data_IF_956417615428
#
_entry.id   IF_956417615428
#
_cell.length_a   1.000
_cell.length_b   1.000
_cell.length_c   1.000
_cell.angle_alpha   90.00
_cell.angle_beta   90.00
_cell.angle_gamma   90.00
#
_symmetry.space_group_name_H-M   'P 1'
#
loop_
_entity.id
_entity.type
_entity.pdbx_description
1 polymer ?
#
# COMPACT_ATOMS: atom_id res chain seq x y z
N UNK A 1 20.86 -4.82 27.73
CA UNK A 1 20.84 -3.34 27.07
C UNK A 1 19.15 -3.28 27.03
N UNK A 2 18.68 -1.73 27.16
CA UNK A 2 17.25 -1.57 26.40
C UNK A 2 17.63 -1.26 24.97
N UNK A 3 16.58 -1.78 24.12
CA UNK A 3 16.67 -1.76 22.79
C UNK A 3 16.95 0.13 21.89
N UNK A 4 17.83 0.46 21.18
CA UNK A 4 18.36 1.20 20.67
C UNK A 4 17.31 2.24 19.67
N UNK A 5 16.52 2.69 20.47
CA UNK A 5 15.53 3.89 19.39
C UNK A 5 15.74 4.42 18.12
N UNK A 6 17.45 4.50 17.94
CA UNK A 6 17.05 5.05 16.68
C UNK A 6 17.14 3.35 15.59
N UNK A 7 16.90 2.24 16.16
CA UNK A 7 16.77 1.14 15.33
C UNK A 7 15.93 0.49 15.27
N UNK A 8 14.94 0.71 16.00
CA UNK A 8 13.39 0.26 15.62
C UNK A 8 12.78 0.61 14.24
N UNK A 9 12.38 -0.31 13.65
CA UNK A 9 11.57 0.15 12.40
C UNK A 9 10.67 0.60 12.74
N UNK A 10 10.14 1.88 11.44
CA UNK A 10 8.74 2.39 11.43
C UNK A 10 7.59 1.79 11.73
N UNK A 11 6.68 1.71 12.59
CA UNK A 11 5.43 0.82 12.42
C UNK A 11 4.71 1.96 11.83
N UNK A 12 4.10 0.94 10.60
CA UNK A 12 3.14 1.53 10.11
C UNK A 12 1.77 -0.08 9.88
N UNK A 13 0.48 1.14 10.04
CA UNK A 13 -1.33 0.64 10.59
C UNK A 13 -1.72 0.43 9.30
N UNK A 14 -2.02 -1.18 8.75
CA UNK A 14 -3.01 -1.45 7.82
C UNK A 14 -4.35 -1.82 8.20
N UNK A 15 -4.98 -0.88 7.67
CA UNK A 15 -6.82 -1.16 7.87
C UNK A 15 -8.01 -1.58 6.99
N UNK A 16 -7.95 -2.48 6.59
CA UNK A 16 -8.12 -3.30 5.34
C UNK A 16 -8.95 -5.10 5.70
N UNK A 17 -9.61 -4.91 4.41
CA UNK A 17 -10.04 -6.37 4.58
C UNK A 17 -9.24 -7.48 4.54
N UNK A 18 -9.29 -9.06 4.84
CA UNK A 18 -8.79 -10.09 4.71
C UNK A 18 -8.86 -10.90 3.53
N UNK A 19 -7.91 -11.14 2.80
CA UNK A 19 -7.87 -12.10 1.57
C UNK A 19 -6.85 -13.41 1.73
N UNK A 20 -7.46 -14.26 1.94
CA UNK A 20 -7.03 -15.80 2.30
C UNK A 20 -6.28 -15.95 1.19
N UNK A 21 -6.16 -15.84 0.23
CA UNK A 21 -5.54 -15.99 -1.13
C UNK A 21 -4.09 -15.42 -1.00
N UNK A 22 -3.91 -14.28 0.31
CA UNK A 22 -2.70 -13.73 0.47
C UNK A 22 -2.37 -12.22 -0.82
N UNK A 23 -3.14 -11.93 -1.81
CA UNK A 23 -2.60 -11.13 -2.95
C UNK A 23 -2.59 -10.11 -2.73
N UNK A 24 -4.12 -9.86 -1.60
CA UNK A 24 -4.53 -8.34 -1.28
C UNK A 24 -4.66 -8.02 -0.17
N UNK A 25 -5.48 -7.02 0.63
CA UNK A 25 -5.67 -6.71 1.90
C UNK A 25 -4.96 -7.08 2.89
N UNK A 26 -4.76 -7.02 4.08
CA UNK A 26 -4.04 -6.81 5.52
C UNK A 26 -2.58 -8.10 5.02
N UNK A 27 -2.75 -9.28 4.66
CA UNK A 27 -2.18 -10.29 4.22
C UNK A 27 -1.08 -9.88 2.92
N UNK A 28 -1.17 -8.72 2.49
CA UNK A 28 -0.29 -8.20 1.14
C UNK A 28 0.29 -7.42 1.66
N UNK A 29 -0.64 -6.31 2.81
CA UNK A 29 -0.18 -5.06 3.21
C UNK A 29 1.39 -5.22 4.29
N UNK A 30 0.82 -6.54 4.95
CA UNK A 30 2.14 -6.86 6.21
C UNK A 30 3.24 -7.56 5.25
N UNK A 31 3.25 -8.33 3.88
CA UNK A 31 4.28 -8.42 3.14
C UNK A 31 5.04 -6.94 2.56
N UNK A 32 4.02 -6.39 2.13
CA UNK A 32 4.64 -5.05 1.40
C UNK A 32 5.47 -4.18 2.51
N UNK A 33 4.88 -4.18 4.11
CA UNK A 33 5.41 -3.63 5.02
C UNK A 33 6.76 -4.27 5.44
N UNK A 34 7.07 -5.30 5.46
CA UNK A 34 8.15 -5.93 5.87
C UNK A 34 9.16 -6.11 4.51
N UNK A 35 8.51 -5.81 3.28
CA UNK A 35 9.55 -5.54 2.04
C UNK A 35 10.23 -4.20 2.50
N UNK A 36 9.71 -3.21 2.60
CA UNK A 36 9.91 -2.25 2.78
C UNK A 36 10.96 -1.55 4.07
N UNK A 37 10.84 -2.61 5.08
CA UNK A 37 11.70 -2.71 6.50
C UNK A 37 11.21 -1.87 7.58
N UNK A 38 9.86 -1.76 7.15
CA UNK A 38 9.12 -1.29 8.34
C UNK A 38 8.11 -2.35 9.07
N UNK A 39 7.81 -1.73 10.45
CA UNK A 39 7.05 -3.27 11.11
C UNK A 39 5.51 -3.07 10.84
N UNK A 40 4.48 -4.11 10.52
CA UNK A 40 3.37 -4.01 10.19
C UNK A 40 2.44 -4.52 11.38
N UNK A 41 1.51 -3.48 12.01
CA UNK A 41 0.29 -3.94 12.23
C UNK A 41 -0.92 -3.53 11.76
N UNK A 42 -2.29 -4.45 12.13
CA UNK A 42 -3.30 -4.87 11.16
C UNK A 42 -4.69 -4.42 12.03
N UNK A 43 -5.41 -4.07 11.53
CA UNK A 43 -7.27 -3.91 12.02
C UNK A 43 -7.32 -4.39 11.03
N UNK A 44 -8.13 -5.39 10.98
CA UNK A 44 -9.11 -6.30 10.13
C UNK A 44 -10.45 -5.62 9.79
N UNK A 45 -11.05 -5.03 8.86
CA UNK A 45 -12.31 -4.57 8.71
C UNK A 45 -13.37 -5.49 7.94
N UNK A 46 -13.14 -6.62 7.10
CA UNK A 46 -13.79 -7.75 6.37
C UNK A 46 -13.07 -8.85 6.19
N UNK A 47 -14.00 -10.09 6.65
CA UNK A 47 -12.94 -11.24 6.23
C UNK A 47 -14.24 -11.71 4.86
N UNK A 48 -12.82 -11.96 3.78
CA UNK A 48 -13.68 -12.28 2.57
C UNK A 48 -13.69 -14.00 2.05
N UNK A 49 -14.61 -14.25 1.66
CA UNK A 49 -14.13 -16.01 1.01
C UNK A 49 -13.69 -15.34 -0.71
N UNK A 50 -12.80 -15.67 -1.02
CA UNK A 50 -11.53 -15.51 -2.16
C UNK A 50 -10.73 -16.44 -2.71
N UNK A 51 -10.36 -16.13 -3.47
CA UNK A 51 -9.14 -16.73 -4.49
C UNK A 51 -8.55 -16.09 -5.70
N UNK A 52 -7.51 -16.77 -6.10
CA UNK A 52 -7.45 -15.84 -7.29
C UNK A 52 -8.37 -15.66 -8.67
N UNK A 53 -9.64 -16.39 -8.23
CA UNK A 53 -10.88 -16.52 -9.69
C UNK A 53 -11.82 -15.59 -9.04
N UNK A 54 -11.52 -14.81 -7.87
CA UNK A 54 -12.50 -13.52 -7.43
C UNK A 54 -13.08 -14.10 -5.74
N UNK A 55 -13.97 -12.47 -5.63
CA UNK A 55 -14.63 -12.94 -4.34
C UNK A 55 -15.87 -13.31 -4.39
N UNK A 56 -16.06 -14.05 -3.56
CA UNK A 56 -17.16 -14.72 -3.67
C UNK A 56 -18.47 -14.15 -2.46
N UNK A 57 -17.53 -14.08 -1.53
CA UNK A 57 -18.61 -13.29 -0.49
C UNK A 57 -17.50 -12.53 0.59
N UNK A 58 -18.17 -11.32 0.86
CA UNK A 58 -17.88 -10.47 2.47
C UNK A 58 -18.49 -10.64 3.54
N UNK A 59 -17.64 -10.46 4.36
CA UNK A 59 -18.30 -10.25 5.71
C UNK A 59 -18.03 -9.14 6.85
N UNK A 60 -18.41 -8.05 6.43
CA UNK A 60 -17.81 -6.85 7.43
C UNK A 60 -17.49 -7.40 8.83
N UNK A 61 -16.55 -7.03 9.27
CA UNK A 61 -16.63 -7.13 10.88
C UNK A 61 -17.10 -5.84 11.77
N UNK A 62 -17.73 -6.45 12.81
CA UNK A 62 -18.43 -5.42 13.97
C UNK A 62 -17.87 -3.85 13.96
N UNK A 63 -18.53 -3.27 13.75
CA UNK A 63 -17.71 -1.83 13.97
C UNK A 63 -17.01 -1.21 15.31
N UNK A 64 -17.94 -1.64 16.14
CA UNK A 64 -17.30 -1.67 17.78
C UNK A 64 -15.84 -2.70 17.96
N UNK A 65 -15.74 -3.25 17.10
CA UNK A 65 -14.90 -4.69 17.58
C UNK A 65 -13.84 -3.88 16.43
N UNK A 66 -13.89 -3.11 15.17
CA UNK A 66 -12.73 -2.41 14.40
C UNK A 66 -12.17 -1.18 15.51
N UNK A 67 -13.01 -0.23 16.52
CA UNK A 67 -12.49 0.63 17.05
C UNK A 67 -11.78 0.33 18.27
N UNK A 68 -12.45 -0.17 18.93
CA UNK A 68 -11.65 -1.07 20.02
C UNK A 68 -10.14 -1.97 19.75
N UNK A 69 -10.03 -2.35 18.70
CA UNK A 69 -8.64 -2.98 17.53
C UNK A 69 -7.99 -1.54 17.63
N UNK A 70 -8.61 -0.44 16.65
CA UNK A 70 -8.03 0.57 15.99
C UNK A 70 -7.30 1.17 17.88
N UNK A 71 -8.38 1.57 18.91
CA UNK A 71 -7.67 2.30 19.96
C UNK A 71 -6.70 1.46 20.95
N UNK A 72 -6.77 0.16 20.87
CA UNK A 72 -5.99 -0.60 21.57
C UNK A 72 -4.21 -0.23 20.86
N UNK A 73 -4.14 -0.65 19.76
CA UNK A 73 -3.26 -0.23 18.79
C UNK A 73 -2.00 1.18 18.90
N UNK A 74 -3.06 1.72 19.15
CA UNK A 74 -2.90 3.17 19.21
C UNK A 74 -2.34 3.95 20.62
N UNK A 75 -2.40 3.06 21.63
CA UNK A 75 -2.13 3.22 22.72
C UNK A 75 -0.97 3.06 23.13
N UNK A 76 -0.94 1.50 22.21
CA UNK A 76 0.54 0.71 23.05
C UNK A 76 1.60 1.40 21.64
N UNK A 77 1.45 1.42 20.56
CA UNK A 77 2.33 1.27 19.96
C UNK A 77 2.48 3.00 18.64
N UNK A 78 3.57 3.66 18.80
CA UNK A 78 3.71 4.82 18.12
C UNK A 78 3.54 4.57 16.58
N UNK A 79 2.61 4.72 16.00
CA UNK A 79 2.31 4.54 14.12
C UNK A 79 3.11 5.29 13.89
N UNK A 80 3.30 5.46 12.39
CA UNK A 80 4.47 6.33 12.01
C UNK A 80 3.60 6.88 10.35
N UNK A 81 2.54 5.86 10.09
CA UNK A 81 1.89 5.67 8.64
C UNK A 81 0.58 4.79 9.14
N UNK A 82 -0.43 5.03 7.98
CA UNK A 82 -1.39 4.41 7.69
C UNK A 82 -1.75 4.16 6.52
N UNK A 83 -1.64 2.72 6.11
CA UNK A 83 -2.45 2.28 5.03
C UNK A 83 -4.15 2.33 5.79
N UNK A 84 -4.93 2.58 4.36
CA UNK A 84 -6.32 2.10 4.79
C UNK A 84 -6.84 1.89 3.30
N UNK A 85 -7.43 0.69 3.18
CA UNK A 85 -7.68 -0.20 2.17
C UNK A 85 -9.41 -0.14 2.03
N UNK A 86 -9.83 -1.69 1.55
CA UNK A 86 -11.53 -2.25 2.01
C UNK A 86 -12.01 -2.04 3.27
N UNK A 87 -13.18 -1.31 3.20
CA UNK A 87 -13.99 -0.76 5.24
C UNK A 87 -15.10 -1.59 5.05
N UNK A 88 -16.04 -2.18 3.91
CA UNK A 88 -16.71 -3.18 3.36
C UNK A 88 -18.52 -2.53 3.80
N UNK A 89 -18.65 -1.93 4.80
CA UNK A 89 -19.84 -1.38 5.08
C UNK A 89 -19.66 0.31 5.82
N UNK A 90 -20.91 1.31 5.93
CA UNK A 90 -20.39 2.70 6.11
C UNK A 90 -20.28 2.53 7.22
N UNK A 91 -20.47 1.79 8.56
CA UNK A 91 -20.49 1.41 10.21
C UNK A 91 -18.98 1.25 10.18
N UNK A 92 -18.12 0.62 9.71
CA UNK A 92 -16.61 0.21 9.89
C UNK A 92 -15.88 1.36 9.27
N UNK A 93 -16.51 2.18 7.90
CA UNK A 93 -16.17 3.72 7.28
C UNK A 93 -16.41 4.39 8.41
N UNK A 94 -17.39 3.96 9.12
CA UNK A 94 -17.38 5.68 10.30
C UNK A 94 -16.76 5.60 11.27
N UNK A 95 -16.63 4.49 11.82
CA UNK A 95 -15.69 3.86 13.04
C UNK A 95 -14.10 4.67 12.75
N UNK A 96 -13.82 4.52 11.62
CA UNK A 96 -12.40 4.32 11.27
C UNK A 96 -12.09 6.11 11.18
N UNK A 97 -13.13 6.85 10.19
CA UNK A 97 -12.83 8.28 10.21
C UNK A 97 -13.01 8.83 11.39
N UNK A 98 -13.72 7.82 12.76
CA UNK A 98 -13.89 8.94 14.00
C UNK A 98 -12.57 8.73 14.82
N UNK A 99 -11.87 7.19 14.51
CA UNK A 99 -10.25 7.14 15.35
C UNK A 99 -9.51 8.20 14.15
N UNK A 100 -9.64 8.41 13.59
CA UNK A 100 -8.47 9.16 12.62
C UNK A 100 -8.69 10.77 12.81
N UNK A 101 -10.08 11.04 13.23
CA UNK A 101 -9.84 12.63 13.76
C UNK A 101 -9.49 12.57 15.06
N UNK A 102 -9.72 11.76 15.57
CA UNK A 102 -9.43 11.83 16.56
C UNK A 102 -7.72 11.30 17.32
N UNK A 103 -7.06 11.06 16.55
CA UNK A 103 -5.83 10.24 17.03
C UNK A 103 -5.01 11.17 16.29
N UNK A 104 -5.14 11.74 15.51
CA UNK A 104 -4.49 12.98 14.25
C UNK A 104 -3.20 12.09 13.98
N UNK A 105 -3.28 10.74 13.19
CA UNK A 105 -2.04 10.09 13.22
C UNK A 105 -1.43 10.19 11.75
N UNK A 106 -0.10 10.64 11.39
CA UNK A 106 0.65 11.21 10.59
C UNK A 106 0.49 9.95 9.37
N UNK A 107 0.93 10.77 7.80
CA UNK A 107 0.78 9.78 6.65
C UNK A 107 -0.15 8.82 6.89
N UNK A 108 -1.59 9.46 6.43
CA UNK A 108 -2.46 8.42 6.26
C UNK A 108 -2.48 8.40 4.81
N UNK A 109 -2.54 7.33 3.77
CA UNK A 109 -2.73 6.78 2.87
C UNK A 109 -3.72 6.12 2.77
N UNK A 110 -4.55 6.78 2.11
CA UNK A 110 -5.90 6.04 1.53
C UNK A 110 -5.86 5.23 0.05
N UNK A 111 -6.11 4.44 0.05
CA UNK A 111 -6.20 3.63 -1.61
C UNK A 111 -8.34 3.28 -1.02
N UNK A 112 -9.09 3.95 -1.96
CA UNK A 112 -10.37 4.19 -2.28
C UNK A 112 -11.33 2.85 -2.75
N UNK A 113 -11.06 1.42 -2.40
CA UNK A 113 -10.73 0.12 -2.85
C UNK A 113 -12.77 0.37 -2.68
N UNK A 114 -13.12 0.58 -3.65
CA UNK A 114 -14.79 0.58 -4.47
C UNK A 114 -15.37 -0.87 -4.94
N UNK A 115 -14.14 -1.39 -5.87
CA UNK A 115 -14.64 -2.85 -5.98
C UNK A 115 -13.26 -3.46 -6.29
N UNK A 116 -12.91 -4.65 -6.29
CA UNK A 116 -12.11 -5.63 -6.35
C UNK A 116 -11.59 -5.55 -8.29
N UNK A 117 -10.70 -6.40 -7.83
CA UNK A 117 -10.08 -6.65 -9.47
C UNK A 117 -11.17 -7.47 -10.32
N UNK A 118 -11.30 -8.27 -9.64
CA UNK A 118 -13.04 -9.15 -10.30
C UNK A 118 -14.07 -8.33 -10.47
N UNK A 119 -14.02 -7.22 -9.98
CA UNK A 119 -15.18 -6.46 -10.57
C UNK A 119 -16.53 -6.49 -9.41
N UNK A 120 -16.25 -7.40 -8.12
CA UNK A 120 -17.28 -7.78 -6.89
C UNK A 120 -16.78 -5.81 -6.16
N UNK A 121 -18.18 -5.69 -6.13
CA UNK A 121 -18.34 -4.48 -4.82
C UNK A 121 -17.97 -4.51 -3.30
N UNK A 122 -16.70 -3.64 -2.79
CA UNK A 122 -16.64 -4.09 -2.26
C UNK A 122 -16.73 -2.67 -1.35
N UNK A 123 -17.27 -1.33 -1.30
CA UNK A 123 -17.89 -0.64 -0.47
C UNK A 123 -19.09 -0.26 -0.64
N UNK A 124 -20.15 -0.76 -0.10
CA UNK A 124 -21.40 -0.25 -0.62
C UNK A 124 -21.93 1.58 -0.94
N UNK A 125 -22.68 1.84 -1.37
CA UNK A 125 -23.13 3.39 -1.77
C UNK A 125 -23.02 4.46 -0.29
N UNK A 126 -23.38 4.09 0.70
CA UNK A 126 -23.84 4.65 2.05
C UNK A 126 -21.97 4.92 2.64
N UNK A 127 -21.13 3.80 2.23
CA UNK A 127 -19.82 3.46 2.68
C UNK A 127 -19.18 4.61 2.28
N UNK A 128 -19.10 4.83 0.69
CA UNK A 128 -18.35 5.55 -0.07
C UNK A 128 -18.95 7.04 -0.26
N UNK A 129 -20.13 7.25 0.70
CA UNK A 129 -20.54 8.95 0.85
C UNK A 129 -19.61 9.14 2.07
N UNK A 130 -19.57 8.09 2.94
CA UNK A 130 -18.84 8.59 4.42
C UNK A 130 -16.94 8.98 3.83
N UNK A 131 -16.77 8.15 3.06
CA UNK A 131 -14.97 7.75 3.10
C UNK A 131 -15.05 9.38 2.26
N UNK A 132 -15.82 9.84 0.94
CA UNK A 132 -15.62 10.87 0.31
C UNK A 132 -15.70 12.11 1.63
N UNK A 133 -16.81 11.89 2.54
CA UNK A 133 -16.81 13.58 3.02
C UNK A 133 -16.38 13.19 4.57
N UNK A 134 -15.86 12.45 4.81
CA UNK A 134 -15.16 12.27 6.06
C UNK A 134 -13.40 11.76 6.47
N UNK A 135 -13.45 10.72 5.46
CA UNK A 135 -11.98 10.06 5.06
C UNK A 135 -10.83 10.26 4.71
N UNK A 136 -11.78 10.83 2.94
CA UNK A 136 -10.93 12.00 1.98
C UNK A 136 -9.97 12.81 2.90
N UNK A 137 -10.57 14.13 3.46
CA UNK A 137 -10.25 14.77 4.25
C UNK A 137 -8.76 14.69 5.09
N UNK A 138 -9.07 13.58 5.68
CA UNK A 138 -8.28 13.30 6.72
C UNK A 138 -6.47 12.91 6.16
N UNK A 139 -6.72 12.23 4.62
CA UNK A 139 -5.80 11.36 4.48
C UNK A 139 -4.66 12.85 4.23
N UNK A 140 -3.37 12.24 4.03
CA UNK A 140 -2.16 13.05 3.63
C UNK A 140 -1.67 12.20 2.04
N UNK A 141 -2.33 11.47 1.47
CA UNK A 141 -2.42 11.45 0.55
C UNK A 141 -3.26 10.08 0.28
N UNK A 142 -4.29 10.04 -1.40
CA UNK A 142 -5.29 9.51 -1.70
C UNK A 142 -4.87 8.71 -3.07
N UNK A 143 -5.02 7.56 -3.45
CA UNK A 143 -4.78 6.58 -4.46
C UNK A 143 -5.51 5.58 -5.40
N UNK A 144 -6.26 6.94 -5.25
CA UNK A 144 -7.60 5.97 -6.76
C UNK A 144 -6.81 5.77 -8.07
N UNK A 145 -7.32 4.78 -8.37
CA UNK A 145 -6.84 4.45 -9.86
C UNK A 145 -8.25 4.81 -11.21
N UNK A 146 -8.35 4.74 -12.03
CA UNK A 146 -8.78 5.36 -12.95
C UNK A 146 -10.38 5.24 -12.98
N UNK A 147 -10.29 4.35 -12.75
CA UNK A 147 -12.35 3.72 -12.35
C UNK A 147 -12.83 4.38 -11.32
N UNK A 148 -12.03 4.55 -10.14
CA UNK A 148 -12.48 5.33 -8.78
C UNK A 148 -11.77 6.36 -8.83
N UNK A 149 -10.93 7.03 -9.39
CA UNK A 149 -11.27 8.01 -9.58
C UNK A 149 -11.86 9.12 -10.53
N UNK A 150 -12.52 8.71 -11.28
CA UNK A 150 -13.99 8.83 -12.55
C UNK A 150 -15.03 8.82 -11.27
N UNK A 151 -15.40 7.45 -10.71
CA UNK A 151 -16.60 7.16 -9.69
C UNK A 151 -16.67 8.28 -8.79
N UNK A 152 -15.15 9.15 -8.14
CA UNK A 152 -15.61 9.81 -7.05
C UNK A 152 -15.39 11.50 -7.44
N UNK A 153 -14.84 11.72 -8.99
CA UNK A 153 -15.26 13.04 -9.51
C UNK A 153 -16.08 13.31 -9.98
N UNK A 154 -16.82 12.21 -10.92
CA UNK A 154 -17.74 11.81 -11.47
C UNK A 154 -17.50 12.99 -13.27
N UNK A 155 -16.34 13.02 -13.19
CA UNK A 155 -15.45 12.58 -14.69
C UNK A 155 -14.79 11.79 -15.10
N UNK A 156 -14.91 11.57 -16.72
CA UNK A 156 -13.88 10.40 -17.76
C UNK A 156 -12.49 10.80 -17.34
N UNK A 157 -11.74 9.62 -17.11
CA UNK A 157 -10.55 9.10 -16.78
C UNK A 157 -9.91 8.44 -17.46
N UNK A 158 -9.73 9.03 -18.30
CA UNK A 158 -8.90 7.62 -20.05
C UNK A 158 -7.91 7.71 -20.02
N UNK A 159 -7.26 9.00 -20.06
CA UNK A 159 -5.74 9.35 -20.10
C UNK A 159 -5.28 10.16 -19.35
N UNK A 160 -3.67 10.34 -19.75
CA UNK A 160 -2.84 11.94 -18.31
C UNK A 160 -3.59 12.65 -18.28
N UNK A 161 -4.11 13.57 -18.98
CA UNK A 161 -4.62 15.14 -18.95
C UNK A 161 -6.04 14.84 -18.19
N UNK A 162 -7.06 14.13 -18.39
CA UNK A 162 -7.97 13.32 -17.40
C UNK A 162 -7.69 13.07 -15.83
N UNK A 163 -6.67 11.92 -15.82
CA UNK A 163 -6.00 11.68 -14.58
C UNK A 163 -5.98 13.49 -14.05
N UNK A 164 -5.30 14.14 -14.02
CA UNK A 164 -4.80 15.82 -13.79
C UNK A 164 -5.94 16.03 -13.33
N UNK A 165 -7.18 16.57 -14.22
CA UNK A 165 -8.13 17.25 -13.84
C UNK A 165 -8.68 16.32 -12.96
N UNK A 166 -8.89 15.16 -13.11
CA UNK A 166 -9.62 14.39 -11.90
C UNK A 166 -8.87 14.66 -10.43
N UNK A 167 -7.63 14.33 -10.38
CA UNK A 167 -6.60 15.23 -9.17
C UNK A 167 -7.10 16.82 -8.64
N UNK A 168 -6.75 17.44 -9.70
CA UNK A 168 -7.67 18.41 -8.95
C UNK A 168 -8.96 18.94 -8.63
N UNK A 169 -9.39 17.91 -9.28
CA UNK A 169 -11.03 18.21 -8.93
C UNK A 169 -10.56 17.56 -7.37
N UNK A 170 -10.14 16.64 -6.69
CA UNK A 170 -9.76 16.13 -5.47
C UNK A 170 -9.07 16.62 -4.42
N UNK A 171 -8.35 17.81 -5.04
CA UNK A 171 -7.79 18.49 -4.30
C UNK A 171 -8.79 19.81 -4.09
N UNK A 172 -9.65 20.19 -4.85
CA UNK A 172 -10.71 21.19 -5.06
C UNK A 172 -11.29 20.65 -3.61
N UNK A 173 -11.34 19.46 -3.20
CA UNK A 173 -12.48 19.15 -2.33
C UNK A 173 -11.93 18.94 -1.04
N UNK A 174 -10.33 19.72 -0.86
CA UNK A 174 -9.84 19.30 0.59
C UNK A 174 -8.29 18.45 0.27
N UNK A 175 -8.52 17.70 -0.52
CA UNK A 175 -7.66 15.93 -0.29
C UNK A 175 -6.22 17.09 -0.53
N UNK A 176 -5.55 17.15 -0.13
CA UNK A 176 -3.52 17.69 -0.39
C UNK A 176 -2.75 16.94 -1.20
N UNK A 177 -3.32 15.73 -1.27
CA UNK A 177 -2.00 15.20 -2.47
C UNK A 177 -3.11 13.80 -2.95
N UNK A 178 -3.18 13.53 -4.48
CA UNK A 178 -3.62 12.90 -5.36
C UNK A 178 -2.70 12.12 -6.26
N UNK A 179 -2.57 10.82 -5.77
CA UNK A 179 -2.32 9.70 -6.72
C UNK A 179 -2.82 9.27 -7.64
N UNK A 180 -3.30 9.47 -9.31
CA UNK A 180 -3.95 8.36 -9.88
C UNK A 180 -3.78 7.44 -10.77
N UNK A 181 -3.40 6.46 -10.11
CA UNK A 181 -3.06 5.40 -10.90
C UNK A 181 -3.70 4.49 -11.99
N UNK A 182 -2.62 4.61 -13.21
CA UNK A 182 -3.04 3.87 -14.39
C UNK A 182 -2.29 2.87 -15.40
N UNK A 183 -2.47 2.17 -14.03
CA UNK A 183 -1.98 0.59 -14.89
C UNK A 183 -2.69 -0.15 -15.64
N UNK A 184 -3.85 0.12 -16.09
CA UNK A 184 -4.67 -0.35 -17.16
C UNK A 184 -4.32 0.45 -18.42
N UNK A 185 -3.97 0.92 -18.83
CA UNK A 185 -3.05 2.46 -20.10
C UNK A 185 -2.36 1.69 -20.60
N UNK A 186 -2.06 1.65 -21.96
CA UNK A 186 -1.23 0.93 -22.54
C UNK A 186 0.52 1.23 -22.05
N UNK A 187 0.62 2.37 -21.83
CA UNK A 187 2.00 2.65 -20.45
C UNK A 187 1.08 2.51 -19.41
N UNK A 188 1.91 2.05 -17.97
CA UNK A 188 1.37 2.06 -16.52
C UNK A 188 2.21 3.30 -16.24
N UNK A 189 1.13 4.43 -16.28
CA UNK A 189 1.30 5.92 -15.97
C UNK A 189 0.84 6.19 -14.55
N UNK A 190 1.23 7.06 -14.00
CA UNK A 190 0.43 7.22 -13.03
C UNK A 190 0.76 8.96 -12.66
N UNK A 191 -0.02 9.77 -12.13
CA UNK A 191 -0.52 11.10 -12.26
C UNK A 191 -0.16 11.56 -10.91
N UNK A 192 0.67 12.24 -10.09
CA UNK A 192 0.94 12.46 -8.72
C UNK A 192 0.48 14.16 -9.11
N UNK A 193 -0.75 15.05 -8.33
CA UNK A 193 -1.14 16.19 -7.82
C UNK A 193 -0.54 16.52 -6.62
N UNK A 194 0.02 17.47 -6.03
CA UNK A 194 0.62 17.56 -5.06
C UNK A 194 0.43 19.06 -4.46
N UNK A 195 0.57 19.32 -3.00
CA UNK A 195 0.74 20.77 -2.62
C UNK A 195 2.27 20.35 -2.28
N UNK A 196 2.76 21.79 -2.95
CA UNK A 196 4.49 21.96 -2.46
C UNK A 196 4.14 22.81 -0.97
N UNK A 197 5.95 23.13 -0.32
CA UNK A 197 6.02 23.49 1.03
C UNK A 197 5.62 25.02 0.68
N UNK A 198 5.79 25.64 -0.58
CA UNK A 198 4.98 26.70 -1.15
C UNK A 198 3.61 26.83 -1.00
N UNK A 199 2.65 26.05 -1.22
CA UNK A 199 1.17 25.75 -0.94
C UNK A 199 0.56 26.08 -2.46
N UNK A 200 1.45 25.82 -3.61
CA UNK A 200 1.20 25.25 -4.51
C UNK A 200 0.81 24.10 -5.15
N UNK A 201 0.10 23.91 -5.67
CA UNK A 201 -0.55 22.75 -6.18
C UNK A 201 -0.07 22.00 -7.71
N UNK A 202 0.88 20.97 -7.88
CA UNK A 202 1.89 21.07 -8.74
C UNK A 202 1.89 19.43 -9.40
N UNK A 203 2.49 18.94 -10.64
CA UNK A 203 2.02 17.84 -11.17
C UNK A 203 3.66 16.87 -11.09
N UNK A 204 3.59 16.12 -11.22
CA UNK A 204 4.36 14.86 -11.61
C UNK A 204 3.80 13.78 -12.25
N UNK A 205 4.63 12.99 -13.45
CA UNK A 205 4.24 12.19 -14.01
C UNK A 205 5.03 10.65 -13.64
N UNK A 206 4.73 9.55 -13.98
CA UNK A 206 5.26 8.59 -13.42
C UNK A 206 5.13 7.58 -14.53
N UNK A 207 6.17 7.32 -15.39
CA UNK A 207 5.98 5.95 -16.43
C UNK A 207 6.60 5.18 -16.05
N UNK A 208 6.03 3.59 -16.38
CA UNK A 208 6.88 2.38 -16.05
C UNK A 208 6.47 1.39 -17.35
N UNK A 209 7.26 0.36 -18.39
CA UNK A 209 6.84 -0.22 -18.93
C UNK A 209 5.38 -0.91 -18.68
N UNK A 210 4.41 -1.96 -19.24
CA UNK A 210 3.46 -2.25 -19.09
C UNK A 210 4.26 -3.96 -18.79
N UNK A 211 4.09 -4.29 -18.30
CA UNK A 211 4.22 -5.48 -18.17
C UNK A 211 2.94 -6.83 -18.83
N UNK A 212 3.24 -7.74 -19.82
CA UNK A 212 2.02 -8.61 -20.19
C UNK A 212 2.00 -9.99 -19.09
N UNK A 213 1.17 -9.72 -17.94
CA UNK A 213 0.79 -10.55 -16.83
C UNK A 213 -0.25 -10.57 -16.73
N UNK A 214 -0.72 -11.80 -16.24
CA UNK A 214 -1.66 -11.99 -15.38
C UNK A 214 -2.06 -11.69 -14.06
N UNK A 215 -0.63 -11.87 -13.33
CA UNK A 215 -0.25 -11.35 -12.12
C UNK A 215 -0.26 -10.04 -11.85
N UNK A 216 -1.42 -9.24 -11.23
CA UNK A 216 -1.97 -8.00 -10.62
C UNK A 216 -2.52 -8.14 -9.78
N UNK A 217 -3.23 -9.22 -8.98
CA UNK A 217 -3.68 -9.13 -8.00
C UNK A 217 -2.94 -8.43 -6.91
N UNK A 218 -3.74 -7.41 -5.89
CA UNK A 218 -3.28 -6.57 -4.96
C UNK A 218 -2.31 -5.72 -5.68
N UNK A 219 -2.39 -5.10 -6.65
CA UNK A 219 -1.45 -4.02 -7.15
C UNK A 219 -1.49 -2.77 -6.27
N UNK A 220 -2.77 -2.67 -6.42
CA UNK A 220 -3.18 -0.91 -5.86
C UNK A 220 -3.05 -1.27 -4.31
N UNK A 221 -3.17 -2.20 -3.24
CA UNK A 221 -2.86 -2.62 -2.25
C UNK A 221 -1.41 -1.96 -2.01
N UNK A 222 -0.43 -2.83 -2.56
CA UNK A 222 0.59 -2.80 -2.80
C UNK A 222 1.91 -1.56 -3.11
N UNK A 223 0.69 -0.77 -3.87
CA UNK A 223 1.56 0.77 -4.07
C UNK A 223 1.01 1.56 -2.82
N UNK A 224 -0.19 1.56 -2.10
CA UNK A 224 -0.77 2.34 -1.23
C UNK A 224 -0.12 2.02 -0.02
N UNK A 225 0.22 0.74 0.34
CA UNK A 225 0.83 0.20 1.28
C UNK A 225 2.81 1.04 0.81
N UNK A 226 2.91 0.40 0.06
CA UNK A 226 4.32 0.49 0.32
C UNK A 226 4.62 2.15 -0.12
N UNK A 227 3.75 3.06 -0.79
CA UNK A 227 3.92 4.36 -0.50
C UNK A 227 3.72 4.81 0.88
N UNK A 228 2.42 4.28 1.65
CA UNK A 228 2.93 4.19 3.37
C UNK A 228 3.79 4.38 3.99
N UNK A 229 4.77 3.23 3.74
CA UNK A 229 6.29 2.95 4.29
C UNK A 229 7.20 4.02 3.78
N UNK A 230 7.44 4.35 2.54
CA UNK A 230 8.45 5.28 2.17
C UNK A 230 7.97 7.03 2.75
N UNK A 231 6.78 6.99 3.10
CA UNK A 231 6.18 8.09 3.85
C UNK A 231 6.87 8.04 5.45
N UNK A 232 6.54 7.19 6.10
CA UNK A 232 7.56 6.75 7.68
C UNK A 232 9.02 6.69 7.35
N UNK A 233 9.31 6.00 6.40
CA UNK A 233 10.92 6.51 6.25
C UNK A 233 11.43 8.17 6.13
N UNK A 234 10.26 8.99 5.88
CA UNK A 234 10.29 10.73 5.88
C UNK A 234 10.82 10.81 4.48
N UNK A 235 10.36 10.05 3.64
CA UNK A 235 10.84 10.57 2.25
C UNK A 235 9.19 11.48 1.91
N UNK A 236 10.05 12.54 0.85
CA UNK A 236 9.32 13.58 0.15
C UNK A 236 8.12 12.93 -1.04
N UNK A 237 7.01 13.12 -1.03
CA UNK A 237 6.01 12.77 -1.39
C UNK A 237 6.19 12.48 -3.17
N UNK A 238 6.55 12.96 -3.66
CA UNK A 238 7.43 12.55 -5.26
C UNK A 238 8.53 10.93 -5.02
N UNK A 239 9.58 11.62 -4.36
CA UNK A 239 10.25 10.55 -4.07
C UNK A 239 9.81 9.47 -3.34
N UNK A 240 9.01 9.25 -2.35
CA UNK A 240 7.79 8.22 -2.03
C UNK A 240 6.72 7.60 -3.31
N UNK A 241 6.39 8.65 -4.15
CA UNK A 241 5.77 7.77 -5.66
C UNK A 241 6.86 7.02 -6.40
N UNK A 242 7.49 7.47 -6.54
CA UNK A 242 8.67 6.86 -7.53
C UNK A 242 9.26 5.77 -6.81
N UNK A 243 9.52 5.81 -5.46
CA UNK A 243 10.65 4.31 -5.07
C UNK A 243 9.17 3.41 -5.17
N UNK A 244 7.87 3.99 -4.93
CA UNK A 244 6.48 3.17 -4.62
C UNK A 244 6.17 2.20 -5.85
N UNK A 245 6.27 3.25 -7.40
CA UNK A 245 6.27 3.25 -9.01
C UNK A 245 7.28 1.99 -8.91
N UNK A 246 8.67 1.91 -8.56
CA UNK A 246 9.67 1.04 -9.33
C UNK A 246 9.19 -0.32 -8.28
N UNK A 247 9.11 -0.18 -6.91
CA UNK A 247 8.96 -1.59 -5.80
C UNK A 247 7.41 -2.59 -6.89
N UNK A 248 6.65 -1.23 -6.99
CA UNK A 248 5.02 -2.49 -7.70
C UNK A 248 5.65 -2.96 -8.89
N UNK A 249 6.55 -2.49 -9.76
CA UNK A 249 6.91 -2.67 -11.03
C UNK A 249 7.79 -3.92 -10.96
N UNK A 250 8.67 -4.12 -10.56
CA UNK A 250 9.49 -5.34 -10.14
C UNK A 250 8.91 -6.29 -9.20
N UNK A 251 7.53 -6.41 -8.52
CA UNK A 251 6.76 -7.00 -8.02
C UNK A 251 6.12 -7.18 -8.90
N UNK A 252 5.54 -7.01 -10.12
CA UNK A 252 5.06 -7.63 -11.13
C UNK A 252 6.01 -8.43 -11.90
N UNK A 253 7.10 -8.02 -12.24
CA UNK A 253 7.95 -8.79 -12.94
C UNK A 253 8.06 -9.45 -12.59
N UNK A 254 8.36 -10.17 -11.09
CA UNK A 254 8.96 -11.22 -10.23
C UNK A 254 7.70 -11.68 -10.21
N UNK A 255 6.36 -12.00 -10.29
CA UNK A 255 5.52 -12.64 -10.43
C UNK A 255 4.99 -13.74 -11.04
N UNK A 256 4.53 -14.89 -10.14
CA UNK A 256 4.42 -16.02 -10.94
C UNK A 256 3.43 -16.44 -11.12
N UNK A 257 2.81 -17.54 -11.83
CA UNK A 257 1.47 -17.47 -11.82
C UNK A 257 0.98 -18.41 -10.58
N UNK A 258 0.14 -18.03 -9.70
CA UNK A 258 -0.90 -18.81 -9.06
C UNK A 258 -2.09 -19.01 -9.10
N UNK A 259 -2.77 -20.40 -9.02
CA UNK A 259 -4.31 -20.34 -9.37
C UNK A 259 -4.51 -19.99 -9.94
N UNK A 260 -5.88 -20.27 -10.85
CA UNK A 260 -6.55 -20.12 -12.09
C UNK A 260 -7.19 -18.63 -12.35
N UNK A 261 -7.25 -17.72 -11.64
CA UNK A 261 -7.30 -16.52 -12.01
C UNK A 261 -6.56 -15.66 -12.03
N UNK A 262 -6.67 -14.51 -11.77
CA UNK A 262 -5.15 -13.52 -11.46
C UNK A 262 -4.18 -13.62 -10.29
N UNK A 263 -3.52 -14.20 -10.86
CA UNK A 263 -2.17 -14.43 -9.52
C UNK A 263 -1.54 -13.19 -8.76
N UNK A 264 -1.23 -12.90 -8.02
CA UNK A 264 -0.88 -11.99 -6.84
C UNK A 264 0.46 -11.37 -7.41
N UNK A 265 1.16 -10.26 -7.07
CA UNK A 265 2.45 -9.39 -7.41
C UNK A 265 3.16 -10.40 -6.33
N UNK A 266 4.52 -10.29 -6.73
CA UNK A 266 5.44 -11.04 -5.51
C UNK A 266 6.02 -9.59 -4.69
N UNK A 267 5.36 -9.98 -3.96
CA UNK A 267 5.76 -8.36 -2.76
C UNK A 267 7.07 -8.95 -2.11
N UNK A 268 7.41 -10.31 -2.30
CA UNK A 268 8.89 -10.42 -1.16
C UNK A 268 9.59 -10.55 -2.35
N UNK A 269 9.88 -10.36 -3.46
CA UNK A 269 10.82 -10.13 -4.32
C UNK A 269 12.55 -10.27 -3.86
N UNK A 270 12.93 -9.50 -3.49
CA UNK A 270 13.66 -9.24 -2.73
C UNK A 270 14.56 -9.69 -1.81
N UNK A 271 13.60 -10.80 -1.41
CA UNK A 271 13.60 -12.08 -0.71
C UNK A 271 15.21 -13.36 -1.35
N UNK A 272 14.35 -13.38 -2.42
CA UNK A 272 14.80 -14.71 -3.59
C UNK A 272 15.93 -13.99 -4.42
N UNK A 273 16.43 -12.82 -4.29
CA UNK A 273 17.94 -12.10 -4.74
C UNK A 273 19.15 -13.25 -4.16
N UNK A 274 19.79 -13.86 -4.85
CA UNK A 274 20.93 -14.20 -3.71
C UNK A 274 21.75 -13.56 -3.34
N UNK A 275 22.05 -13.54 -2.40
CA UNK A 275 23.02 -13.12 -1.35
C UNK A 275 24.33 -12.95 -2.20
N UNK A 276 24.14 -12.00 -3.08
CA UNK A 276 25.96 -11.59 -3.54
C UNK A 276 26.96 -11.47 -2.38
N UNK A 277 26.35 -11.21 -1.36
CA UNK A 277 27.08 -10.20 -0.13
C UNK A 277 27.47 -11.34 1.08
N UNK A 278 26.78 -12.60 0.95
CA UNK A 278 26.72 -13.71 1.85
C UNK A 278 28.46 -14.80 1.30
N UNK A 279 28.47 -15.03 0.04
CA UNK A 279 29.84 -15.41 -0.51
C UNK A 279 31.10 -14.74 0.04
N UNK A 280 30.80 -13.47 0.29
CA UNK A 280 32.25 -12.82 0.52
C UNK A 280 32.79 -13.04 2.09
N UNK A 281 31.64 -13.41 3.08
CA UNK A 281 31.95 -13.81 4.28
C UNK A 281 32.48 -15.00 4.62
N UNK A 282 32.39 -15.85 3.92
CA UNK A 282 33.55 -16.98 4.17
C UNK A 282 34.84 -17.43 3.93
N UNK A 283 35.23 -16.85 3.18
CA UNK A 283 36.81 -17.01 2.52
C UNK A 283 37.67 -16.14 3.18
N UNK A 284 37.69 -15.80 4.38
CA UNK A 284 38.93 -14.99 5.21
C UNK A 284 38.97 -15.84 6.70
N UNK A 285 38.40 -17.26 6.20
CA UNK A 285 38.75 -17.78 7.07
C UNK A 285 39.69 -19.46 7.04
N UNK A 286 40.13 -19.28 6.27
CA UNK A 286 41.13 -20.62 5.92
C UNK A 286 42.47 -20.85 5.32
N UNK A 287 43.41 -20.22 6.32
CA UNK A 287 44.71 -19.81 5.69
C UNK A 287 45.54 -19.77 7.15
N UNK A 288 45.83 -20.37 8.17
CA UNK A 288 46.98 -20.60 8.92
C UNK A 288 47.00 -21.48 9.81
N UNK A 289 47.46 -22.78 9.15
CA UNK A 289 48.98 -23.71 9.43
C UNK A 289 49.56 -24.81 9.26
N UNK A 290 50.15 -24.18 8.20
CA UNK A 290 51.27 -25.34 7.84
C UNK A 290 52.75 -25.17 8.89
N UNK A 291 52.62 -26.49 9.81
CA UNK A 291 53.89 -26.10 10.85
C UNK A 291 55.16 -26.85 10.14
N UNK A 292 55.99 -26.48 10.33
CA UNK A 292 57.14 -26.93 9.89
C UNK A 292 57.95 -28.52 11.05
N UNK A 293 58.05 -29.65 10.86
CA UNK A 293 58.51 -30.15 11.33
C UNK A 293 59.46 -30.93 10.07
N UNK A 294 60.66 -30.92 9.94
CA UNK A 294 61.80 -31.45 10.79
C UNK A 294 62.84 -33.06 10.67
N UNK A 295 63.46 -32.93 10.11
CA UNK A 295 64.06 -34.17 10.06
C UNK A 295 64.16 -35.31 10.54
N UNK A 296 65.36 -36.52 9.53
CA UNK A 296 66.46 -36.62 10.01
C UNK A 296 66.61 -37.48 8.59
#
# INVERSE_FOLDING_TARGET
MPPNPALSPPVVLTIAGFDPSSGAGVTADIKTIAAQGCYGVACITALTVQSTSGVRRTEAIAAGLVRETLDELARDISIAAVHIGMLADHRVAAAVAAFLDEQRLPNVVLDPVLRSTSGAELLEPKGAAILLARLLPLATAVTPNIDEAAYLTGLSVTNPAEMRAAAEHLHGLGIPNVVVTGGHLDRAIDVLGFTTPAGTFEFEVFQSPRLATTSTHGTGCAFATALACHLAHGRSLPEAVLLTKAYVAAAIANAHPLGKGHGPVHHLYRMNEPSRQRARAVDVGGAAHGSSSDQA
#
